data_IF_677601839107
#
_entry.id   IF_677601839107
#
_cell.length_a   1.000
_cell.length_b   1.000
_cell.length_c   1.000
_cell.angle_alpha   90.00
_cell.angle_beta   90.00
_cell.angle_gamma   90.00
#
_symmetry.space_group_name_H-M   'P 1'
#
loop_
_entity.id
_entity.type
_entity.pdbx_description
1 polymer ?
#
# COMPACT_ATOMS: atom_id res chain seq x y z
N UNK A 1 -8.40 3.92 14.91
CA UNK A 1 -9.33 3.49 13.60
C UNK A 1 -8.62 3.29 12.14
N UNK A 2 -7.53 3.58 12.10
CA UNK A 2 -6.35 2.50 11.45
C UNK A 2 -6.05 1.69 11.96
N UNK A 3 -5.34 1.88 13.18
CA UNK A 3 -4.82 0.95 13.92
C UNK A 3 -5.73 -0.72 14.25
N UNK A 4 -6.78 -0.48 14.72
CA UNK A 4 -8.29 -1.08 15.14
C UNK A 4 -8.41 -1.90 13.83
N UNK A 5 -8.51 -1.09 12.60
CA UNK A 5 -9.30 -1.56 11.84
C UNK A 5 -7.67 -2.79 10.66
N UNK A 6 -6.37 -2.49 10.97
CA UNK A 6 -5.69 -3.12 10.85
C UNK A 6 -5.34 -4.75 11.58
N UNK A 7 -5.60 -4.37 12.86
CA UNK A 7 -5.43 -5.47 13.78
C UNK A 7 -6.67 -6.29 13.97
N UNK A 8 -8.06 -5.84 13.28
CA UNK A 8 -9.15 -6.74 13.31
C UNK A 8 -9.40 -7.31 11.56
N UNK A 9 -8.35 -6.85 10.67
CA UNK A 9 -8.31 -7.75 9.37
C UNK A 9 -9.82 -6.66 8.94
N UNK A 10 -10.18 -5.88 9.20
CA UNK A 10 -11.22 -5.10 8.53
C UNK A 10 -10.50 -3.87 7.63
N UNK A 11 -9.17 -3.79 8.05
CA UNK A 11 -8.59 -2.57 7.00
C UNK A 11 -9.60 -2.38 5.48
N UNK A 12 -10.27 -3.30 4.77
CA UNK A 12 -10.90 -2.93 3.20
C UNK A 12 -11.83 -1.70 3.52
N UNK A 13 -12.70 -1.88 4.97
CA UNK A 13 -13.59 -0.97 5.10
C UNK A 13 -13.27 0.13 4.90
N UNK A 14 -12.29 0.80 5.35
CA UNK A 14 -11.55 2.09 5.37
C UNK A 14 -11.12 2.45 4.42
N UNK A 15 -10.98 2.05 2.81
CA UNK A 15 -10.14 2.15 1.89
C UNK A 15 -11.12 2.58 1.35
N UNK A 16 -10.88 3.98 0.40
CA UNK A 16 -11.23 4.35 -0.57
C UNK A 16 -12.06 3.43 -1.71
N UNK A 17 -13.17 3.00 -2.09
CA UNK A 17 -13.69 2.12 -2.47
C UNK A 17 -13.56 2.40 -4.14
N UNK A 18 -13.65 4.25 -4.35
CA UNK A 18 -13.89 4.35 -6.20
C UNK A 18 -11.95 4.12 -6.79
N UNK A 19 -10.90 3.64 -5.73
CA UNK A 19 -9.64 3.55 -6.48
C UNK A 19 -9.59 2.15 -6.91
N UNK A 20 -10.36 1.71 -6.68
CA UNK A 20 -10.49 -0.14 -7.33
C UNK A 20 -10.30 -0.82 -6.33
N UNK A 21 -9.59 -2.00 -6.97
CA UNK A 21 -9.08 -3.28 -6.01
C UNK A 21 -7.59 -2.79 -5.29
N UNK A 22 -8.10 -2.98 -3.96
CA UNK A 22 -6.67 -3.00 -3.39
C UNK A 22 -5.45 -4.32 -2.95
N UNK A 23 -4.73 -4.51 -3.46
CA UNK A 23 -4.15 -5.60 -3.11
C UNK A 23 -3.43 -5.48 -1.48
N UNK A 24 -4.56 -6.50 -0.64
CA UNK A 24 -4.14 -6.26 0.95
C UNK A 24 -3.65 -6.40 1.54
N UNK A 25 -2.37 -7.31 1.17
CA UNK A 25 -0.59 -7.35 1.81
C UNK A 25 -0.25 -6.19 1.67
N UNK A 26 0.07 -5.78 0.74
CA UNK A 26 0.68 -4.30 0.67
C UNK A 26 0.09 -3.54 0.66
N UNK A 27 -1.54 -2.96 1.22
CA UNK A 27 -2.06 -2.10 2.02
C UNK A 27 -1.80 -2.17 3.27
N UNK A 28 -2.28 -3.53 3.45
CA UNK A 28 -1.59 -3.56 5.21
C UNK A 28 0.02 -2.69 5.08
N UNK A 29 0.58 -3.52 4.81
CA UNK A 29 2.36 -2.75 5.03
C UNK A 29 2.56 -1.46 4.81
N UNK A 30 1.73 -0.77 3.86
CA UNK A 30 1.56 0.59 3.73
C UNK A 30 0.59 1.29 4.78
N UNK A 31 -0.02 0.77 5.83
CA UNK A 31 -0.91 1.08 6.80
C UNK A 31 -0.12 0.84 8.00
N UNK A 32 0.79 0.22 8.07
CA UNK A 32 1.42 -0.37 9.39
C UNK A 32 2.37 1.02 9.10
N UNK A 33 3.35 0.91 7.93
CA UNK A 33 4.00 2.00 8.19
C UNK A 33 3.47 3.39 8.24
N UNK A 34 2.54 3.98 8.28
CA UNK A 34 1.54 4.92 8.20
C UNK A 34 1.32 4.91 9.14
N UNK A 35 1.58 4.32 10.14
CA UNK A 35 1.04 4.56 11.56
C UNK A 35 2.31 4.58 12.10
N UNK A 36 3.27 3.82 11.92
CA UNK A 36 4.77 4.14 12.55
C UNK A 36 4.98 5.42 12.39
N UNK A 37 5.06 6.02 10.87
CA UNK A 37 5.48 7.10 10.72
C UNK A 37 4.53 8.51 11.22
N UNK A 38 3.36 8.06 12.03
CA UNK A 38 2.76 9.27 12.83
C UNK A 38 2.68 9.31 14.14
N UNK A 39 3.49 8.18 14.63
CA UNK A 39 3.80 7.96 16.19
C UNK A 39 4.20 8.89 16.81
N UNK A 40 3.32 9.41 17.97
CA UNK A 40 3.44 10.60 18.49
C UNK A 40 5.13 11.11 19.44
N UNK A 41 5.80 10.09 19.34
CA UNK A 41 7.13 10.23 20.28
C UNK A 41 7.83 9.94 18.84
N UNK A 42 8.81 10.71 18.87
CA UNK A 42 9.57 11.05 17.37
C UNK A 42 10.79 9.97 17.39
N UNK A 43 11.02 9.43 18.40
CA UNK A 43 11.46 8.36 18.58
C UNK A 43 11.10 6.41 18.25
N UNK A 44 9.80 6.88 18.81
CA UNK A 44 8.98 5.51 18.05
C UNK A 44 8.85 5.60 16.65
N UNK A 45 9.12 6.83 15.83
CA UNK A 45 8.93 7.14 14.20
C UNK A 45 9.77 6.16 13.46
N UNK A 46 10.18 5.66 12.56
CA UNK A 46 11.42 5.07 11.68
C UNK A 46 12.01 5.88 10.78
N UNK A 47 13.07 5.09 10.92
CA UNK A 47 14.06 6.26 9.95
C UNK A 47 13.90 6.40 8.63
N UNK A 48 14.13 7.47 8.53
CA UNK A 48 13.35 7.87 6.85
C UNK A 48 14.23 7.79 5.76
N UNK A 49 15.64 7.46 5.84
CA UNK A 49 16.19 6.86 4.93
C UNK A 49 16.45 5.46 4.79
N UNK A 50 16.62 4.56 5.88
CA UNK A 50 17.54 3.18 6.05
C UNK A 50 15.53 2.02 6.29
N UNK A 51 14.44 2.69 6.93
CA UNK A 51 13.54 2.10 7.02
C UNK A 51 12.37 2.06 6.11
N UNK A 52 11.69 3.53 6.00
CA UNK A 52 10.57 3.80 4.72
C UNK A 52 10.77 3.34 3.44
N UNK A 53 11.87 3.66 2.76
CA UNK A 53 12.49 3.80 1.29
C UNK A 53 11.93 2.07 1.64
N UNK A 54 12.95 1.49 1.71
CA UNK A 54 12.32 -0.52 1.29
C UNK A 54 10.92 -0.80 0.98
N UNK A 55 10.38 -0.21 2.33
CA UNK A 55 8.83 -0.90 1.87
C UNK A 55 8.22 0.23 0.90
N UNK A 56 8.13 1.38 0.49
CA UNK A 56 7.37 1.69 -0.62
C UNK A 56 8.26 1.42 -1.93
N UNK A 57 9.65 0.90 -2.10
CA UNK A 57 9.78 0.70 -3.00
C UNK A 57 9.08 -0.65 -3.59
N UNK A 58 9.04 -1.47 -2.33
CA UNK A 58 7.97 -3.01 -2.42
C UNK A 58 6.38 -3.04 -2.99
N UNK A 59 5.67 -1.87 -2.45
CA UNK A 59 4.58 -1.27 -2.45
C UNK A 59 4.37 -0.34 -3.62
N UNK A 60 5.47 0.04 -4.60
CA UNK A 60 5.67 0.70 -5.85
C UNK A 60 5.65 -0.08 -6.94
N UNK A 61 7.00 -1.13 -6.63
CA UNK A 61 7.02 -2.85 -7.73
C UNK A 61 5.31 -3.20 -7.85
N UNK A 62 4.56 -3.70 -7.19
CA UNK A 62 3.80 -4.02 -6.98
C UNK A 62 2.76 -3.17 -8.14
N UNK A 63 2.36 -2.23 -7.83
CA UNK A 63 1.83 -0.90 -8.53
C UNK A 63 1.71 -0.86 -9.72
N UNK A 64 3.94 -0.91 -10.52
CA UNK A 64 3.83 -0.83 -11.53
C UNK A 64 4.03 -1.94 -12.31
N UNK A 65 3.63 -3.50 -11.63
CA UNK A 65 3.54 -4.59 -12.35
C UNK A 65 2.02 -4.50 -12.59
N UNK A 66 0.74 -4.22 -11.69
CA UNK A 66 -0.26 -4.09 -12.03
C UNK A 66 -0.53 -3.05 -12.96
N UNK A 67 0.14 -1.80 -13.24
CA UNK A 67 -0.01 -1.16 -14.31
C UNK A 67 0.32 -1.65 -15.80
N UNK A 68 1.52 -2.54 -15.64
CA UNK A 68 2.06 -3.08 -16.67
C UNK A 68 1.12 -4.05 -17.19
N UNK A 69 0.53 -4.72 -16.61
CA UNK A 69 -0.68 -6.49 -16.59
C UNK A 69 -1.89 -4.93 -17.27
N UNK A 70 -2.74 -4.09 -16.42
CA UNK A 70 -3.63 -3.29 -17.41
C UNK A 70 -3.25 -2.60 -18.58
N UNK A 71 -1.98 -2.52 -19.28
CA UNK A 71 -2.08 -2.21 -20.11
C UNK A 71 -1.78 -3.32 -21.48
N UNK A 72 -0.93 -4.33 -20.69
CA UNK A 72 -1.14 -5.77 -21.69
C UNK A 72 -2.44 -6.01 -22.16
N UNK A 73 -3.64 -5.97 -21.09
CA UNK A 73 -4.81 -6.27 -21.25
C UNK A 73 -5.42 -5.53 -22.90
N UNK A 74 -5.00 -4.17 -23.40
CA UNK A 74 -5.73 -3.31 -24.08
C UNK A 74 -5.65 -2.93 -25.01
N UNK A 75 -4.24 -4.38 -25.98
CA UNK A 75 -3.76 -4.24 -27.25
C UNK A 75 -5.18 -5.41 -27.59
N UNK A 76 -5.92 -5.07 -28.56
CA UNK A 76 -7.19 -5.71 -29.10
C UNK A 76 -5.87 -6.73 -30.24
N UNK A 77 -6.76 -7.53 -30.08
CA UNK A 77 -6.08 -8.87 -31.65
C UNK A 77 -6.06 -8.27 -32.47
N UNK A 78 -4.84 -8.09 -32.99
CA UNK A 78 -4.65 -7.57 -34.79
C UNK A 78 -5.45 -8.51 -35.72
N UNK A 79 -6.51 -8.01 -36.44
CA UNK A 79 -7.31 -8.58 -37.26
C UNK A 79 -7.41 -7.75 -38.87
#
# INVERSE_FOLDING_TARGET
MVEMATEEDNLLELLDQEAGEWPLEETKELAVLALNCTELRRRDRPDLKDEVPPILERVKEVADRARHLKHNQTTPPSC
#
